data_IF_594163172637
#
_entry.id   IF_594163172637
#
_cell.length_a   1.000
_cell.length_b   1.000
_cell.length_c   1.000
_cell.angle_alpha   90.00
_cell.angle_beta   90.00
_cell.angle_gamma   90.00
#
_symmetry.space_group_name_H-M   'P 1'
#
loop_
_entity.id
_entity.type
_entity.pdbx_description
1 polymer ?
#
# COMPACT_ATOMS: atom_id res chain seq x y z
N UNK A 1 11.66 47.96 -25.74
CA UNK A 1 9.85 47.49 -26.40
C UNK A 1 10.04 46.03 -26.83
N UNK A 2 10.31 45.67 -28.53
CA UNK A 2 9.54 44.68 -28.40
C UNK A 2 10.45 43.29 -28.09
N UNK A 3 12.00 43.39 -27.94
CA UNK A 3 12.67 42.10 -27.27
C UNK A 3 12.09 42.27 -25.87
N UNK A 4 11.70 43.09 -24.99
CA UNK A 4 11.69 43.13 -23.88
C UNK A 4 10.45 42.54 -23.17
N UNK A 5 9.46 42.86 -24.65
CA UNK A 5 7.71 42.15 -24.43
C UNK A 5 8.10 40.45 -24.70
N UNK A 6 8.81 40.23 -25.61
CA UNK A 6 9.19 38.75 -25.75
C UNK A 6 9.37 37.94 -24.63
N UNK A 7 10.47 38.44 -23.85
CA UNK A 7 11.53 37.75 -22.98
C UNK A 7 10.53 38.07 -21.52
N UNK A 8 9.42 38.99 -21.50
CA UNK A 8 8.26 38.60 -20.76
C UNK A 8 7.12 37.85 -20.53
N UNK A 9 7.07 37.86 -22.31
CA UNK A 9 6.01 36.67 -22.75
C UNK A 9 6.50 35.05 -22.61
N UNK A 10 7.59 34.88 -22.64
CA UNK A 10 8.29 33.48 -22.47
C UNK A 10 8.26 33.14 -20.84
N UNK A 11 8.49 33.98 -20.06
CA UNK A 11 8.98 33.90 -18.43
C UNK A 11 7.90 33.63 -17.86
N UNK A 12 6.65 33.55 -18.72
CA UNK A 12 5.05 34.18 -18.36
C UNK A 12 5.02 32.72 -18.61
N UNK A 13 4.85 32.37 -19.98
CA UNK A 13 4.35 31.01 -20.33
C UNK A 13 5.74 29.76 -19.70
N UNK A 14 6.40 30.41 -19.21
CA UNK A 14 7.16 28.91 -18.49
C UNK A 14 7.23 28.83 -16.95
N UNK A 15 6.78 30.32 -16.16
CA UNK A 15 6.60 30.05 -14.96
C UNK A 15 5.09 29.51 -14.80
N UNK A 16 4.36 29.86 -15.20
CA UNK A 16 2.91 29.03 -15.42
C UNK A 16 2.43 27.66 -14.90
N UNK A 17 3.04 27.43 -16.26
CA UNK A 17 2.94 25.82 -16.68
C UNK A 17 3.68 24.71 -16.05
N UNK A 18 5.02 25.24 -15.85
CA UNK A 18 6.15 24.37 -14.93
C UNK A 18 5.93 23.70 -13.49
N UNK A 19 5.21 25.01 -12.65
CA UNK A 19 4.91 24.64 -11.30
C UNK A 19 3.44 23.81 -11.31
N UNK A 20 2.88 24.25 -12.32
CA UNK A 20 1.66 23.13 -12.88
C UNK A 20 1.48 21.71 -13.09
N UNK A 21 2.62 21.86 -14.16
CA UNK A 21 3.59 20.51 -13.95
C UNK A 21 3.89 19.31 -12.95
N UNK A 22 4.37 20.44 -12.17
CA UNK A 22 5.28 19.56 -11.23
C UNK A 22 4.19 19.32 -10.38
N UNK A 23 3.40 20.07 -9.86
CA UNK A 23 2.25 19.17 -9.08
C UNK A 23 1.47 18.11 -9.53
N UNK A 24 1.21 18.37 -11.36
CA UNK A 24 0.35 17.33 -12.13
C UNK A 24 1.51 16.22 -11.73
N UNK A 25 2.76 16.04 -11.97
CA UNK A 25 3.94 14.71 -11.99
C UNK A 25 3.01 14.30 -10.52
N UNK A 26 3.70 15.31 -9.37
CA UNK A 26 3.38 14.46 -7.98
C UNK A 26 2.08 13.63 -7.27
N UNK A 27 1.02 14.54 -8.58
CA UNK A 27 -0.18 14.35 -8.25
C UNK A 27 -0.24 12.89 -8.44
N UNK A 28 -0.04 12.71 -9.87
CA UNK A 28 -0.08 11.77 -10.76
C UNK A 28 0.25 10.25 -10.21
N UNK A 29 2.02 10.44 -9.79
CA UNK A 29 2.82 9.23 -9.02
C UNK A 29 2.07 9.29 -7.95
N UNK A 30 1.79 10.15 -6.87
CA UNK A 30 1.20 9.74 -5.99
C UNK A 30 -0.06 9.03 -5.71
N UNK A 31 -1.19 9.24 -6.82
CA UNK A 31 -2.13 8.24 -7.07
C UNK A 31 -1.48 7.34 -7.62
N UNK A 32 -0.95 6.96 -8.58
CA UNK A 32 0.04 5.44 -9.06
C UNK A 32 0.61 4.42 -7.69
N UNK A 33 0.51 5.14 -6.96
CA UNK A 33 1.12 4.89 -5.34
C UNK A 33 0.04 4.63 -4.05
N UNK A 34 -1.14 5.20 -4.54
CA UNK A 34 -2.17 5.03 -3.96
C UNK A 34 -3.46 3.84 -4.38
N UNK A 35 -3.19 3.96 -5.44
CA UNK A 35 -4.29 1.83 -5.55
C UNK A 35 -3.13 0.83 -5.11
N UNK A 36 -4.07 0.35 -4.21
CA UNK A 36 -3.63 -0.82 -3.07
C UNK A 36 -2.56 -1.51 -4.63
N UNK A 37 -1.23 -1.54 -4.46
CA UNK A 37 -0.27 -2.08 -5.23
C UNK A 37 -0.59 -3.59 -5.53
N UNK A 38 -0.33 -4.18 -7.13
CA UNK A 38 -0.56 -5.51 -7.05
C UNK A 38 -0.06 -6.27 -6.15
N UNK A 39 1.01 -5.41 -5.47
CA UNK A 39 2.10 -6.33 -4.49
C UNK A 39 1.76 -6.10 -3.10
N UNK A 40 0.28 -5.39 -2.94
CA UNK A 40 -0.64 -5.20 -1.31
C UNK A 40 -1.58 -6.38 -1.24
N UNK A 41 -2.34 -6.46 -2.77
CA UNK A 41 -3.33 -7.73 -2.66
C UNK A 41 -2.81 -9.02 -2.33
N UNK A 42 -1.45 -9.18 -2.88
CA UNK A 42 -0.52 -10.52 -3.16
C UNK A 42 -0.09 -10.71 -1.46
N UNK A 43 0.48 -9.46 -1.27
CA UNK A 43 0.75 -9.71 0.40
C UNK A 43 -0.32 -10.00 1.37
N UNK A 44 -1.49 -9.33 1.53
CA UNK A 44 -2.84 -9.50 1.97
C UNK A 44 -2.92 -11.43 1.78
N UNK A 45 -3.03 -11.70 0.11
CA UNK A 45 -3.54 -13.27 -0.12
C UNK A 45 -2.39 -13.65 0.80
N UNK A 46 -1.31 -13.80 0.61
CA UNK A 46 0.12 -14.66 1.16
C UNK A 46 -0.09 -14.66 3.30
N UNK A 47 -0.53 -13.37 3.74
CA UNK A 47 -1.14 -13.31 4.70
C UNK A 47 -2.43 -14.33 5.35
N UNK A 48 -3.13 -13.94 4.33
CA UNK A 48 -4.66 -15.18 4.95
C UNK A 48 -4.02 -16.42 4.68
N UNK A 49 -3.24 -17.16 3.41
CA UNK A 49 -3.52 -17.99 3.05
C UNK A 49 -2.19 -18.78 4.69
N UNK A 50 -1.28 -17.55 5.08
CA UNK A 50 -0.53 -18.05 6.44
C UNK A 50 -1.53 -18.06 7.90
N UNK A 51 -2.26 -17.00 7.53
CA UNK A 51 -3.30 -17.11 9.09
C UNK A 51 -4.32 -18.54 8.81
N UNK A 52 -4.63 -19.12 8.02
CA UNK A 52 -5.30 -20.53 7.46
C UNK A 52 -4.52 -22.05 7.94
N UNK A 53 -3.07 -21.37 7.76
CA UNK A 53 -2.03 -22.66 7.55
C UNK A 53 -2.13 -22.77 9.44
N UNK A 54 -1.99 -21.57 9.84
CA UNK A 54 -1.84 -21.56 11.27
C UNK A 54 -3.15 -21.71 12.49
N UNK A 55 -4.93 -21.92 11.46
CA UNK A 55 -5.65 -22.43 12.24
C UNK A 55 -5.85 -23.68 12.18
N UNK A 56 -5.13 -24.32 10.79
CA UNK A 56 -4.96 -25.51 10.78
C UNK A 56 -4.10 -26.28 11.71
N UNK A 57 -3.08 -25.80 12.09
CA UNK A 57 -1.70 -26.49 13.17
C UNK A 57 -2.56 -26.52 14.37
N UNK A 58 -3.72 -25.10 14.72
CA UNK A 58 -4.11 -24.92 15.98
C UNK A 58 -4.88 -26.01 16.32
N UNK A 59 -5.45 -26.55 15.68
CA UNK A 59 -6.65 -27.46 15.27
C UNK A 59 -5.70 -28.68 15.91
N UNK A 60 -4.91 -28.83 14.93
CA UNK A 60 -4.31 -30.39 15.25
C UNK A 60 -3.37 -29.99 17.10
N UNK A 61 -3.01 -29.54 17.10
CA UNK A 61 -2.39 -28.78 18.64
C UNK A 61 -3.58 -28.71 19.62
N UNK A 62 -4.88 -28.52 19.81
CA UNK A 62 -6.03 -28.98 20.30
C UNK A 62 -6.56 -29.95 20.44
N UNK A 63 -6.34 -31.12 19.35
CA UNK A 63 -6.53 -32.31 19.50
C UNK A 63 -5.60 -33.42 20.35
N UNK A 64 -4.62 -32.72 19.77
CA UNK A 64 -3.22 -33.86 20.44
C UNK A 64 -3.20 -32.98 22.36
N UNK A 65 -3.17 -31.84 22.68
CA UNK A 65 -3.78 -31.17 24.08
C UNK A 65 -4.91 -31.46 24.66
N UNK A 66 -6.11 -31.87 23.80
CA UNK A 66 -7.36 -32.90 24.29
C UNK A 66 -6.99 -34.23 24.88
N UNK A 67 -5.29 -34.98 23.84
CA UNK A 67 -5.42 -36.30 24.09
C UNK A 67 -4.61 -36.35 25.29
N UNK A 68 -3.55 -35.38 25.75
CA UNK A 68 -2.59 -35.64 26.35
C UNK A 68 -2.80 -34.71 27.55
N UNK A 69 -3.84 -33.98 27.85
CA UNK A 69 -4.39 -33.03 28.86
C UNK A 69 -5.72 -32.96 28.91
N UNK A 70 -6.99 -33.53 29.28
CA UNK A 70 -7.93 -33.25 28.84
C UNK A 70 -8.49 -32.60 29.67
N UNK A 71 -7.88 -31.87 30.99
CA UNK A 71 -8.44 -30.39 31.89
C UNK A 71 -7.21 -29.04 31.21
N UNK A 72 -6.86 -29.35 30.34
CA UNK A 72 -5.90 -27.90 29.85
C UNK A 72 -7.27 -26.80 29.69
N UNK A 73 -8.24 -26.84 28.84
CA UNK A 73 -9.34 -25.75 28.56
C UNK A 73 -9.72 -25.33 30.50
N UNK A 74 -9.95 -26.13 31.03
CA UNK A 74 -10.21 -25.19 32.87
C UNK A 74 -9.09 -24.56 33.50
N UNK A 75 -8.04 -24.16 32.80
CA UNK A 75 -6.85 -23.86 32.93
C UNK A 75 -6.47 -21.94 32.61
N UNK A 76 -7.65 -21.81 31.74
CA UNK A 76 -8.02 -20.11 31.06
C UNK A 76 -8.94 -19.60 32.03
#
# INVERSE_FOLDING_TARGET
MVSELLTIAVIVFIAVPAPLFIVLHFITKWKQSREISGGDEQMLEDMWLLARRLEERLESLEEILDSDLPDWRRKI
#
